data_IF_250008100064
#
_entry.id   IF_250008100064
#
_cell.length_a   1.000
_cell.length_b   1.000
_cell.length_c   1.000
_cell.angle_alpha   90.00
_cell.angle_beta   90.00
_cell.angle_gamma   90.00
#
_symmetry.space_group_name_H-M   'P 1'
#
loop_
_entity.id
_entity.type
_entity.pdbx_description
1 polymer ?
#
# COMPACT_ATOMS: atom_id res chain seq x y z
N UNK A 1 8.71 2.72 -20.75
CA UNK A 1 7.61 2.79 -20.19
C UNK A 1 6.81 2.43 -18.59
N UNK A 2 5.92 3.00 -18.80
CA UNK A 2 4.76 1.81 -17.73
C UNK A 2 4.09 1.07 -18.52
N UNK A 3 3.94 -0.80 -17.64
CA UNK A 3 2.34 -0.70 -18.26
C UNK A 3 1.42 -0.85 -17.86
N UNK A 4 0.22 -0.27 -18.76
CA UNK A 4 -1.17 0.05 -18.05
C UNK A 4 -2.41 -0.90 -18.78
N UNK A 5 -3.19 -1.52 -18.21
CA UNK A 5 -4.34 -2.28 -19.19
C UNK A 5 -5.29 -2.80 -17.91
N UNK A 6 -6.31 -2.27 -18.63
CA UNK A 6 -7.71 -2.19 -18.05
C UNK A 6 -7.72 -1.92 -16.81
N UNK A 7 -6.76 -0.93 -16.36
CA UNK A 7 -6.87 -0.35 -15.01
C UNK A 7 -7.78 1.13 -14.68
N UNK A 8 -8.50 1.72 -14.07
CA UNK A 8 -8.91 2.67 -13.92
C UNK A 8 -8.16 3.62 -12.58
N UNK A 9 -7.76 4.66 -13.45
CA UNK A 9 -6.31 5.91 -12.81
C UNK A 9 -6.96 7.10 -12.88
N UNK A 10 -6.95 7.34 -11.16
CA UNK A 10 -8.11 8.55 -11.51
C UNK A 10 -7.35 10.12 -11.36
N UNK A 11 -7.46 11.49 -11.59
CA UNK A 11 -7.31 12.48 -11.25
C UNK A 11 -6.03 12.47 -12.23
N UNK A 12 -4.88 12.94 -10.92
CA UNK A 12 -3.50 13.05 -10.98
C UNK A 12 -2.58 11.91 -10.05
N UNK A 13 -3.39 10.70 -10.30
CA UNK A 13 -2.63 9.74 -10.02
C UNK A 13 -1.26 9.27 -10.94
N UNK A 14 -0.28 8.57 -11.09
CA UNK A 14 0.74 8.50 -11.42
C UNK A 14 1.74 7.05 -11.65
N UNK A 15 1.96 6.45 -12.61
CA UNK A 15 2.39 5.52 -12.72
C UNK A 15 4.01 5.42 -12.86
N UNK A 16 5.74 5.18 -12.74
CA UNK A 16 6.74 5.10 -12.95
C UNK A 16 7.01 4.63 -13.73
N UNK A 17 8.19 4.61 -15.04
CA UNK A 17 8.64 4.17 -15.71
C UNK A 17 8.73 2.63 -15.44
N UNK A 18 8.87 1.55 -16.02
CA UNK A 18 8.81 -0.03 -15.45
C UNK A 18 7.56 -0.32 -14.73
N UNK A 19 6.97 0.43 -14.01
CA UNK A 19 6.00 -0.05 -13.29
C UNK A 19 4.55 -0.83 -14.23
N UNK A 20 4.24 -1.95 -13.84
CA UNK A 20 2.66 -2.79 -14.25
C UNK A 20 1.69 -2.58 -13.75
N UNK A 21 0.67 -1.53 -14.02
CA UNK A 21 -0.71 -1.77 -13.56
C UNK A 21 -1.61 -2.34 -14.58
N UNK A 22 -2.36 -3.38 -13.99
CA UNK A 22 -3.46 -4.41 -14.73
C UNK A 22 -4.06 -5.28 -14.68
N UNK A 23 -5.23 -5.51 -14.83
CA UNK A 23 -6.56 -6.06 -14.55
C UNK A 23 -7.52 -4.33 -13.55
N UNK A 24 -8.92 -4.96 -12.87
CA UNK A 24 -9.76 -4.69 -12.17
C UNK A 24 -8.51 -3.52 -10.92
N UNK A 25 -7.77 -2.23 -11.24
CA UNK A 25 -7.12 -1.99 -10.32
C UNK A 25 -7.94 -0.72 -10.99
N UNK A 26 -8.13 0.19 -9.60
CA UNK A 26 -8.33 1.02 -9.35
C UNK A 26 -7.50 2.36 -8.47
N UNK A 27 -6.97 3.10 -9.53
CA UNK A 27 -5.50 4.08 -8.84
C UNK A 27 -6.18 5.49 -8.54
N UNK A 28 -6.71 5.51 -7.04
CA UNK A 28 -7.40 6.94 -6.28
C UNK A 28 -6.44 8.37 -6.80
N UNK A 29 -7.10 9.38 -6.64
CA UNK A 29 -6.43 10.91 -6.93
C UNK A 29 -4.96 11.09 -6.16
N UNK A 30 -4.45 11.68 -6.85
CA UNK A 30 -2.63 12.20 -6.02
C UNK A 30 -2.21 10.21 -5.69
N UNK A 31 -2.45 9.47 -5.92
CA UNK A 31 -1.76 8.30 -5.27
C UNK A 31 -0.46 7.91 -6.51
N UNK A 32 0.35 6.97 -6.19
CA UNK A 32 1.65 6.81 -6.95
C UNK A 32 1.77 5.25 -7.02
N UNK A 33 2.22 4.66 -7.86
CA UNK A 33 3.19 3.65 -8.39
C UNK A 33 4.26 3.72 -9.07
N UNK A 34 5.14 3.50 -7.99
CA UNK A 34 7.34 3.67 -8.20
C UNK A 34 7.56 2.72 -9.15
N UNK A 35 8.96 3.35 -9.34
CA UNK A 35 9.42 2.09 -10.53
C UNK A 35 9.36 0.46 -9.94
N UNK A 36 9.36 -0.16 -11.34
CA UNK A 36 8.94 -1.64 -11.10
C UNK A 36 8.84 -2.77 -10.09
N UNK A 37 7.56 -1.20 -9.42
CA UNK A 37 6.36 -2.09 -8.95
C UNK A 37 5.15 -2.54 -9.85
N UNK A 38 4.75 -4.01 -9.00
CA UNK A 38 3.49 -4.38 -9.37
C UNK A 38 2.13 -4.32 -9.26
N UNK A 39 1.15 -4.08 -9.63
CA UNK A 39 0.01 -4.12 -9.51
C UNK A 39 -1.28 -4.95 -10.30
N UNK A 40 -1.38 -6.06 -9.52
CA UNK A 40 -2.37 -6.83 -10.66
C UNK A 40 -3.54 -7.49 -10.34
N UNK A 41 -4.60 -6.79 -10.73
CA UNK A 41 -5.99 -6.90 -10.34
C UNK A 41 -6.82 -7.91 -11.50
N UNK A 42 -6.13 -9.36 -11.68
CA UNK A 42 -6.98 -10.38 -12.58
C UNK A 42 -7.59 -11.43 -11.70
N UNK A 43 -7.34 -11.53 -10.69
CA UNK A 43 -8.32 -12.61 -9.99
C UNK A 43 -9.58 -12.17 -8.61
N UNK A 44 -8.92 -10.59 -8.19
CA UNK A 44 -10.28 -9.97 -7.82
C UNK A 44 -9.72 -8.44 -7.92
N UNK A 45 -10.64 -7.85 -7.66
CA UNK A 45 -10.13 -6.10 -7.36
C UNK A 45 -9.46 -5.42 -6.50
N UNK A 46 -8.56 -4.70 -7.15
CA UNK A 46 -7.71 -3.80 -6.24
C UNK A 46 -8.06 -2.61 -6.01
N UNK A 47 -8.04 -1.93 -4.79
CA UNK A 47 -8.69 -0.54 -4.62
C UNK A 47 -7.14 0.05 -4.01
N UNK A 48 -6.71 1.47 -4.71
CA UNK A 48 -5.97 1.97 -3.88
C UNK A 48 -6.55 3.62 -3.74
N UNK A 49 -6.17 4.03 -2.31
CA UNK A 49 -6.92 5.11 -2.41
C UNK A 49 -6.04 6.48 -2.62
N UNK A 50 -6.66 7.63 -2.36
CA UNK A 50 -6.17 8.95 -2.64
C UNK A 50 -5.00 8.82 -1.95
N UNK A 51 -3.81 9.48 -2.60
CA UNK A 51 -2.43 10.13 -2.02
C UNK A 51 -1.77 9.43 -1.61
N UNK A 52 -2.25 8.27 -1.75
CA UNK A 52 -1.38 6.64 -0.89
C UNK A 52 -0.32 6.40 -2.64
N UNK A 53 0.48 5.84 -1.89
CA UNK A 53 2.24 5.25 -2.68
C UNK A 53 2.37 3.88 -2.28
N UNK A 54 2.57 3.25 -3.37
CA UNK A 54 2.73 2.11 -3.78
C UNK A 54 4.52 2.09 -4.51
N UNK A 55 5.35 1.93 -2.98
CA UNK A 55 6.87 1.96 -3.79
C UNK A 55 7.51 0.97 -4.45
N UNK A 56 8.99 1.11 -4.98
CA UNK A 56 9.67 0.79 -5.88
C UNK A 56 9.91 -1.02 -5.41
N UNK A 57 9.40 -1.65 -6.64
CA UNK A 57 9.26 -3.32 -6.68
C UNK A 57 8.46 -3.73 -5.50
N UNK A 58 7.69 -2.80 -5.56
CA UNK A 58 6.54 -3.78 -4.08
C UNK A 58 5.44 -4.39 -5.37
N UNK A 59 4.66 -5.73 -4.49
CA UNK A 59 3.78 -6.23 -5.51
C UNK A 59 2.63 -6.24 -5.27
N UNK A 60 1.30 -5.78 -5.14
CA UNK A 60 -0.05 -6.01 -4.50
C UNK A 60 -0.73 -6.81 -5.90
N UNK A 61 -1.14 -7.73 -5.48
CA UNK A 61 -2.14 -8.68 -5.94
C UNK A 61 -3.21 -8.99 -5.11
N UNK A 62 -3.99 -9.78 -5.55
CA UNK A 62 -5.21 -10.39 -5.13
C UNK A 62 -5.78 -11.71 -5.70
N UNK A 63 -6.51 -12.50 -4.81
CA UNK A 63 -7.35 -14.07 -5.29
C UNK A 63 -8.46 -13.57 -5.57
N UNK A 64 -9.08 -14.89 -5.67
CA UNK A 64 -10.45 -15.13 -6.33
C UNK A 64 -11.35 -14.67 -4.52
N UNK A 65 -12.26 -13.90 -4.22
CA UNK A 65 -12.70 -13.77 -2.74
C UNK A 65 -12.07 -12.79 -1.55
N UNK A 66 -10.65 -12.77 -1.89
CA UNK A 66 -9.70 -11.54 -1.13
C UNK A 66 -9.37 -10.51 -1.82
N UNK A 67 -10.22 -9.52 -2.43
CA UNK A 67 -9.65 -8.14 -2.79
C UNK A 67 -8.58 -7.50 -2.30
N UNK A 68 -8.32 -6.84 -3.01
CA UNK A 68 -6.91 -5.72 -1.92
C UNK A 68 -7.34 -4.55 -2.08
N UNK A 69 -7.55 -4.00 -0.80
CA UNK A 69 -8.20 -2.12 -0.08
C UNK A 69 -7.06 -1.77 0.56
N UNK A 70 -6.65 -0.53 0.01
CA UNK A 70 -5.43 0.39 0.63
C UNK A 70 -5.76 1.70 0.25
N UNK A 71 -6.33 2.23 1.68
CA UNK A 71 -6.80 3.70 2.47
C UNK A 71 -6.07 4.53 1.58
N UNK A 72 -6.54 5.23 1.97
CA UNK A 72 -6.23 7.14 1.41
C UNK A 72 -4.78 7.20 2.43
N UNK A 73 -3.85 7.92 1.57
CA UNK A 73 -2.63 8.35 2.41
C UNK A 73 -1.68 7.25 2.77
N UNK A 74 -1.71 6.44 2.75
CA UNK A 74 -1.11 4.92 2.85
C UNK A 74 0.40 4.94 1.93
N UNK A 75 0.95 4.07 2.73
CA UNK A 75 2.41 4.25 2.22
C UNK A 75 2.65 2.51 2.43
N UNK A 76 2.94 2.13 1.12
CA UNK A 76 3.36 0.83 1.00
C UNK A 76 4.77 0.77 0.59
N UNK A 77 5.35 0.53 1.98
CA UNK A 77 7.28 0.53 1.59
C UNK A 77 7.97 -0.31 0.47
N UNK A 78 8.96 0.04 -0.26
CA UNK A 78 9.50 -0.86 -0.96
C UNK A 78 10.32 -1.97 -0.56
N UNK A 79 9.81 -2.66 -2.23
CA UNK A 79 9.80 -4.59 -1.97
C UNK A 79 8.46 -5.07 -1.04
N UNK A 80 7.81 -4.31 -0.70
CA UNK A 80 6.42 -5.00 0.38
C UNK A 80 5.48 -6.01 -0.35
N UNK A 81 4.99 -6.98 -0.29
CA UNK A 81 4.07 -7.99 -0.74
C UNK A 81 2.76 -7.97 -0.05
N UNK A 82 1.93 -6.77 -1.09
CA UNK A 82 0.35 -6.68 -0.67
C UNK A 82 -0.63 -8.06 -1.01
N UNK A 83 -1.10 -8.60 -0.52
CA UNK A 83 -1.99 -9.57 -1.43
C UNK A 83 -3.38 -10.27 -0.27
N UNK A 84 -4.07 -9.61 -1.09
CA UNK A 84 -6.01 -10.11 -0.93
C UNK A 84 -6.51 -9.34 0.45
N UNK A 85 -5.28 -8.16 0.68
CA UNK A 85 -5.95 -7.81 2.36
C UNK A 85 -6.46 -6.29 2.35
N UNK A 86 -6.80 -5.82 3.58
CA UNK A 86 -7.63 -4.60 4.10
C UNK A 86 -6.61 -3.76 5.08
N UNK A 87 -6.08 -2.76 4.21
CA UNK A 87 -5.16 -1.88 5.18
C UNK A 87 -5.74 -0.40 5.12
N UNK A 88 -6.44 0.10 6.43
CA UNK A 88 -6.50 1.34 6.58
C UNK A 88 -6.18 2.71 6.04
N UNK A 89 -6.50 3.67 6.40
CA UNK A 89 -6.00 5.38 5.90
C UNK A 89 -4.58 5.38 6.50
N UNK A 90 -4.01 6.22 6.20
CA UNK A 90 -2.34 7.18 6.66
C UNK A 90 -2.04 5.62 7.31
N UNK A 91 -1.42 4.72 6.91
CA UNK A 91 -0.95 3.40 7.73
C UNK A 91 0.37 3.23 6.96
N UNK A 92 1.26 2.91 7.54
CA UNK A 92 2.75 2.52 6.60
C UNK A 92 3.05 1.06 7.19
N UNK A 93 3.07 0.25 5.79
CA UNK A 93 3.61 -0.62 5.32
C UNK A 93 4.75 -0.43 5.34
N UNK A 94 5.78 -1.45 6.12
CA UNK A 94 7.26 -0.99 5.95
C UNK A 94 7.79 -2.00 5.21
N UNK A 95 9.53 -0.92 4.27
CA UNK A 95 10.15 -1.93 3.03
C UNK A 95 9.77 -3.99 3.47
N UNK A 96 9.76 -4.17 2.43
CA UNK A 96 10.09 -5.81 2.51
C UNK A 96 9.01 -6.97 3.27
N UNK A 97 8.27 -6.00 4.37
CA UNK A 97 6.85 -6.78 4.94
C UNK A 97 5.90 -7.44 3.79
N UNK A 98 5.37 -8.44 3.94
CA UNK A 98 4.52 -9.52 3.72
C UNK A 98 3.04 -9.45 4.65
N UNK A 99 2.26 -8.77 3.98
CA UNK A 99 0.73 -8.79 3.81
C UNK A 99 0.05 -9.99 3.65
N UNK A 100 -0.75 -10.91 4.08
CA UNK A 100 -1.27 -12.12 3.81
C UNK A 100 -2.68 -11.93 3.32
N UNK A 101 -3.51 -12.57 2.41
CA UNK A 101 -5.08 -12.67 2.26
C UNK A 101 -6.20 -12.82 3.60
N UNK A 102 -6.56 -11.75 3.43
CA UNK A 102 -8.15 -12.05 4.69
C UNK A 102 -7.40 -10.65 6.02
N UNK A 103 -6.29 -10.38 6.18
CA UNK A 103 -5.56 -9.59 6.77
C UNK A 103 -5.93 -8.12 6.82
N UNK A 104 -6.32 -7.95 8.21
CA UNK A 104 -7.17 -6.61 8.13
C UNK A 104 -6.09 -5.64 9.36
N UNK A 105 -5.29 -4.97 8.53
CA UNK A 105 -4.82 -3.47 8.96
C UNK A 105 -5.42 -2.28 9.33
N UNK A 106 -6.01 -1.58 10.40
CA UNK A 106 -6.43 -0.59 10.77
C UNK A 106 -5.81 0.95 10.19
N UNK A 107 -6.46 1.88 10.42
CA UNK A 107 -6.00 2.91 10.16
C UNK A 107 -4.70 3.60 11.49
N UNK A 108 -3.90 4.46 10.85
CA UNK A 108 -3.06 5.05 11.59
C UNK A 108 -1.98 4.17 12.16
N UNK A 109 -1.68 2.87 11.20
CA UNK A 109 -1.16 2.02 11.96
C UNK A 109 0.65 2.02 11.67
N UNK A 110 1.64 1.26 11.89
CA UNK A 110 2.68 0.84 11.44
C UNK A 110 3.24 -0.53 11.33
N UNK A 111 3.31 -1.35 10.10
CA UNK A 111 3.46 -2.75 9.95
C UNK A 111 4.61 -2.48 10.05
N UNK A 112 6.15 -3.02 11.16
CA UNK A 112 7.72 -3.03 10.54
C UNK A 112 8.15 -3.50 9.47
N UNK A 113 9.08 -2.76 9.33
CA UNK A 113 9.78 -3.33 7.62
C UNK A 113 10.45 -5.23 8.68
N UNK A 114 10.36 -5.56 6.87
CA UNK A 114 10.41 -7.64 6.93
C UNK A 114 9.43 -8.12 7.99
N UNK A 115 8.29 -7.24 8.62
CA UNK A 115 7.08 -8.42 9.05
C UNK A 115 6.30 -9.51 8.30
N UNK A 116 5.92 -10.21 8.53
CA UNK A 116 4.79 -11.63 8.43
C UNK A 116 3.83 -11.23 8.81
N UNK A 117 2.84 -10.60 8.12
CA UNK A 117 1.64 -10.30 8.91
C UNK A 117 0.50 -11.52 7.84
N UNK A 118 0.03 -12.69 8.74
CA UNK A 118 -0.11 -13.64 8.67
C UNK A 118 -2.00 -13.82 7.71
N UNK A 119 -2.56 -14.59 7.47
CA UNK A 119 -3.41 -14.82 6.74
C UNK A 119 -4.67 -14.20 7.87
N UNK A 120 -5.82 -13.58 7.76
CA UNK A 120 -6.69 -13.23 8.63
C UNK A 120 -6.20 -12.40 9.83
N UNK A 121 -5.12 -12.19 9.95
CA UNK A 121 -4.53 -11.49 10.99
C UNK A 121 -5.36 -9.69 11.08
N UNK A 122 -5.14 -9.59 12.73
CA UNK A 122 -5.85 -7.94 12.41
C UNK A 122 -5.40 -7.17 13.68
N UNK A 123 -5.27 -6.23 12.89
CA UNK A 123 -4.06 -4.87 13.53
C UNK A 123 -4.91 -4.33 13.72
N UNK A 124 -5.43 -3.59 15.14
CA UNK A 124 -6.42 -2.65 15.30
C UNK A 124 -5.76 -1.26 14.81
N UNK A 125 -7.05 -0.17 14.66
CA UNK A 125 -6.51 1.24 14.26
C UNK A 125 -5.43 1.66 15.29
N UNK A 126 -3.73 2.59 14.82
CA UNK A 126 -3.24 3.25 15.79
C UNK A 126 -2.42 2.51 15.79
N UNK A 127 -1.84 0.82 15.56
CA UNK A 127 -0.86 -0.02 16.61
C UNK A 127 0.33 0.04 15.13
N UNK A 128 1.05 -0.21 16.57
CA UNK A 128 2.25 -0.64 15.79
C UNK A 128 2.80 -2.43 15.73
N UNK A 129 2.35 -3.14 14.77
CA UNK A 129 2.87 -4.10 14.79
C UNK A 129 4.10 -4.58 13.63
N UNK A 130 5.08 -5.94 14.35
CA UNK A 130 6.37 -6.50 14.09
C UNK A 130 6.33 -7.61 13.90
N UNK A 131 7.28 -8.31 13.18
CA UNK A 131 7.82 -9.77 14.09
C UNK A 131 7.45 -10.61 12.39
N UNK A 132 8.21 -11.85 12.79
CA UNK A 132 7.73 -12.80 11.58
C UNK A 132 7.22 -14.42 12.48
N UNK A 133 5.94 -14.70 12.76
CA UNK A 133 4.73 -13.83 12.78
C UNK A 133 4.51 -12.35 12.98
N UNK A 134 4.22 -11.41 12.44
CA UNK A 134 3.66 -10.16 12.97
C UNK A 134 2.71 -10.09 14.51
N UNK A 135 3.26 -9.31 15.23
CA UNK A 135 2.19 -9.53 16.55
C UNK A 135 2.18 -7.59 16.76
N UNK A 136 1.21 -7.50 17.45
CA UNK A 136 0.79 -6.07 17.92
C UNK A 136 1.39 -6.06 19.08
N UNK A 137 2.26 -4.66 19.05
CA UNK A 137 3.71 -4.82 19.90
C UNK A 137 2.73 -3.03 21.24
N UNK A 138 2.25 -2.24 20.71
CA UNK A 138 2.02 -1.18 21.02
C UNK A 138 1.28 0.15 20.31
N UNK A 139 0.38 0.45 20.97
CA UNK A 139 -0.33 1.92 20.51
C UNK A 139 0.90 2.84 19.85
N UNK A 140 0.67 3.60 18.75
CA UNK A 140 1.65 4.94 17.97
C UNK A 140 1.28 5.99 19.07
N UNK A 141 2.17 6.53 19.10
CA UNK A 141 2.11 8.04 19.38
C UNK A 141 1.35 9.15 19.07
N UNK A 142 0.98 10.05 18.88
CA UNK A 142 0.40 10.95 18.36
C UNK A 142 1.64 11.51 16.88
N UNK A 143 2.96 11.70 17.95
CA UNK A 143 4.28 11.70 16.34
C UNK A 143 4.39 10.87 15.59
N UNK A 144 4.37 9.48 15.99
CA UNK A 144 4.38 8.83 15.15
C UNK A 144 3.19 8.84 14.06
N UNK A 145 2.02 9.09 14.53
CA UNK A 145 0.79 8.94 13.70
C UNK A 145 1.14 10.27 12.29
N UNK A 146 1.36 11.28 13.15
CA UNK A 146 1.43 12.61 12.22
C UNK A 146 3.14 12.15 11.08
N UNK A 147 3.72 11.79 11.33
CA UNK A 147 5.20 10.98 10.53
C UNK A 147 4.35 9.93 9.76
N UNK A 148 3.36 9.46 9.85
CA UNK A 148 2.98 8.51 8.63
C UNK A 148 2.36 9.39 7.62
N UNK A 149 1.51 10.38 8.08
CA UNK A 149 0.62 11.60 7.20
C UNK A 149 1.90 12.05 6.60
N UNK A 150 2.66 12.40 6.99
CA UNK A 150 3.89 13.39 6.56
C UNK A 150 4.42 12.61 5.45
N UNK A 151 4.40 11.18 5.45
CA UNK A 151 5.05 10.60 4.19
C UNK A 151 4.48 10.48 3.74
N UNK A 152 3.25 10.37 3.54
CA UNK A 152 2.53 10.20 2.19
C UNK A 152 2.29 11.43 1.87
N UNK A 153 2.31 12.87 1.94
CA UNK A 153 2.07 14.03 1.55
C UNK A 153 3.67 14.03 0.69
N UNK A 154 4.70 13.75 1.50
CA UNK A 154 6.31 13.50 0.98
C UNK A 154 6.06 12.43 -0.40
N UNK A 155 5.91 11.60 -0.81
CA UNK A 155 5.67 11.22 -1.93
C UNK A 155 4.50 11.38 -3.04
N UNK A 156 3.50 12.40 -2.44
CA UNK A 156 2.69 12.98 -3.47
C UNK A 156 3.35 14.55 -4.21
N UNK A 157 4.24 15.14 -3.20
CA UNK A 157 5.17 15.75 -3.76
C UNK A 157 6.55 15.35 -4.39
N UNK A 158 6.94 14.35 -4.14
CA UNK A 158 8.15 13.70 -4.91
C UNK A 158 7.65 13.05 -5.86
N UNK A 159 6.40 12.52 -5.95
CA UNK A 159 5.68 12.20 -7.61
C UNK A 159 6.04 13.20 -8.69
N UNK A 160 5.36 14.32 -8.27
CA UNK A 160 5.67 15.49 -9.11
C UNK A 160 6.65 15.89 -10.21
N UNK A 161 7.90 15.80 -9.01
CA UNK A 161 9.09 16.17 -9.67
C UNK A 161 9.56 14.73 -10.42
N UNK A 162 9.05 13.58 -10.12
CA UNK A 162 9.34 12.70 -11.12
C UNK A 162 8.75 12.54 -12.25
N UNK A 163 7.29 13.72 -12.98
CA UNK A 163 6.63 13.44 -14.03
C UNK A 163 7.26 14.32 -15.34
N UNK A 164 8.38 14.98 -14.91
CA UNK A 164 9.01 16.20 -15.94
C UNK A 164 9.92 15.03 -16.58
#
# INVERSE_FOLDING_TARGET
>A
MSYIKNANIQGNAWVAQGACVVGNVTLGDESSVWYNAVVRGDMAPIIVGCGSNIQDGTVVHADAGFPCKIGNGTTIGHNAIIHGCTIGHNTVVGMGAIVMNGAEIGSDCIIGAGSLVTQGTVVPDGMLAFGSPAKVIRPLTEAEKKENQTNGISYMLMKNIQKD
#
